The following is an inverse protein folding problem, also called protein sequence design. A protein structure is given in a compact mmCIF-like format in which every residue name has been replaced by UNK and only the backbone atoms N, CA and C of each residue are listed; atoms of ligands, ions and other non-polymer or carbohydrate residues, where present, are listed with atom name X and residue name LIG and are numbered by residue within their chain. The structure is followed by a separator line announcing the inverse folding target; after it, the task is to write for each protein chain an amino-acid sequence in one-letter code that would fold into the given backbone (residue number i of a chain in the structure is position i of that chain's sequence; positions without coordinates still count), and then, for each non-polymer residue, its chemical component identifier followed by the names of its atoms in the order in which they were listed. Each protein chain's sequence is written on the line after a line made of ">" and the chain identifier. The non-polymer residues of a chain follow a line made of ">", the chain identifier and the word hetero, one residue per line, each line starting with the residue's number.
data_IF_863912318354
#
_entry.id   IF_863912318354
#
_cell.length_a   1.000
_cell.length_b   1.000
_cell.length_c   1.000
_cell.angle_alpha   90.00
_cell.angle_beta   90.00
_cell.angle_gamma   90.00
#
_symmetry.space_group_name_H-M   'P 1'
#
loop_
_entity.id
_entity.type
_entity.pdbx_description
1 polymer ?
#
# COMPACT_ATOMS: atom_id res chain seq x y z
N UNK A 1 18.10 -21.12 19.36
CA UNK A 1 18.74 -20.02 18.16
C UNK A 1 17.99 -19.69 17.09
N UNK A 2 17.40 -18.66 17.04
CA UNK A 2 16.19 -18.01 16.46
C UNK A 2 16.49 -16.46 16.27
N UNK A 3 17.98 -15.59 16.19
CA UNK A 3 18.44 -14.70 16.26
C UNK A 3 18.76 -14.02 14.51
N UNK A 4 19.14 -14.98 13.68
CA UNK A 4 18.94 -14.82 12.33
C UNK A 4 17.60 -14.21 10.94
N UNK A 5 16.24 -14.84 11.60
CA UNK A 5 15.53 -14.41 10.61
C UNK A 5 15.08 -12.78 10.96
N UNK A 6 15.19 -12.43 12.31
CA UNK A 6 14.64 -11.47 13.01
C UNK A 6 15.21 -10.37 12.52
N UNK A 7 16.14 -10.07 11.73
CA UNK A 7 16.78 -8.81 10.93
C UNK A 7 16.52 -8.40 9.80
N UNK A 8 15.55 -9.23 8.64
CA UNK A 8 15.08 -8.71 7.59
C UNK A 8 13.87 -8.33 7.52
N UNK A 9 13.41 -7.07 8.01
CA UNK A 9 12.21 -5.82 7.78
C UNK A 9 12.66 -4.72 6.52
N UNK A 10 11.66 -4.91 6.00
CA UNK A 10 11.68 -4.12 4.83
C UNK A 10 11.71 -2.51 5.39
N UNK A 11 11.67 -2.52 6.19
CA UNK A 11 11.90 -0.67 6.65
C UNK A 11 11.64 0.29 5.61
N UNK A 12 12.54 0.91 5.10
CA UNK A 12 12.93 1.75 4.22
C UNK A 12 12.55 1.04 2.70
N UNK A 13 12.58 0.02 2.80
CA UNK A 13 13.20 -0.67 1.12
C UNK A 13 12.54 -1.01 0.58
N UNK A 14 11.65 -1.01 -1.27
CA UNK A 14 10.96 -1.82 -2.22
C UNK A 14 10.56 -2.82 -1.01
N UNK A 15 9.55 -3.58 -1.42
CA UNK A 15 8.46 -5.12 -1.12
C UNK A 15 9.36 -5.79 -1.89
N UNK A 16 9.88 -5.80 -3.27
CA UNK A 16 11.02 -6.06 -4.52
C UNK A 16 12.33 -6.57 -3.50
N UNK A 17 13.07 -5.53 -3.18
CA UNK A 17 14.44 -5.77 -2.70
C UNK A 17 14.01 -6.37 -1.30
N UNK A 18 13.23 -6.37 -0.50
CA UNK A 18 12.93 -7.50 0.43
C UNK A 18 12.74 -8.74 0.37
N UNK A 19 11.94 -8.79 -0.66
CA UNK A 19 11.27 -10.13 -1.40
C UNK A 19 12.52 -11.11 -1.75
N UNK A 20 13.64 -10.46 -2.05
CA UNK A 20 15.08 -11.01 -2.96
C UNK A 20 15.69 -11.56 -1.59
N UNK A 21 15.59 -10.86 -0.81
CA UNK A 21 17.00 -11.02 0.13
C UNK A 21 16.56 -12.40 0.60
N UNK A 22 14.70 -12.19 1.10
CA UNK A 22 13.87 -13.45 2.04
C UNK A 22 14.18 -14.59 0.92
N UNK A 23 14.14 -14.58 -0.43
CA UNK A 23 14.50 -15.86 -1.17
C UNK A 23 15.71 -16.48 -1.26
N UNK A 24 16.75 -15.48 -0.70
CA UNK A 24 18.34 -15.83 -0.37
C UNK A 24 18.26 -16.35 0.55
N UNK A 25 17.70 -15.74 1.51
CA UNK A 25 17.79 -16.56 2.79
C UNK A 25 17.27 -17.91 2.93
N UNK A 26 16.04 -18.06 2.54
CA UNK A 26 15.28 -19.54 1.93
C UNK A 26 16.38 -20.34 1.12
N UNK A 27 17.09 -20.01 0.32
CA UNK A 27 17.95 -20.99 -0.15
C UNK A 27 19.25 -21.08 0.42
N UNK A 28 19.67 -20.25 1.37
CA UNK A 28 20.85 -20.16 1.79
C UNK A 28 21.14 -20.86 3.23
N UNK A 29 20.29 -20.89 3.83
CA UNK A 29 19.82 -21.36 5.19
C UNK A 29 19.36 -22.65 5.80
N UNK A 30 19.06 -23.15 4.47
CA UNK A 30 18.28 -24.64 4.37
C UNK A 30 16.96 -24.49 5.34
N UNK A 31 15.84 -23.53 4.63
CA UNK A 31 14.90 -22.78 5.84
C UNK A 31 13.80 -24.69 5.89
N UNK A 32 14.00 -24.97 6.41
CA UNK A 32 12.94 -26.27 6.73
C UNK A 32 11.86 -26.21 7.20
N UNK A 33 11.17 -24.75 7.21
CA UNK A 33 10.06 -24.15 7.19
C UNK A 33 8.68 -24.73 6.38
N UNK A 34 7.69 -24.50 7.12
CA UNK A 34 6.81 -25.17 6.41
C UNK A 34 5.49 -23.24 5.72
N UNK A 35 5.09 -24.24 4.56
CA UNK A 35 4.69 -22.56 3.41
C UNK A 35 3.98 -21.40 4.44
N UNK A 36 3.17 -22.36 5.24
CA UNK A 36 2.60 -21.28 6.54
C UNK A 36 3.23 -20.66 7.31
N UNK A 37 4.47 -21.03 8.10
CA UNK A 37 5.73 -20.47 8.74
C UNK A 37 6.38 -19.42 8.01
N UNK A 38 7.09 -19.83 6.52
CA UNK A 38 7.37 -18.87 5.63
C UNK A 38 6.35 -17.25 5.09
N UNK A 39 5.38 -18.18 4.87
CA UNK A 39 4.31 -16.69 4.82
C UNK A 39 4.08 -15.79 6.02
N UNK A 40 4.15 -16.48 7.09
CA UNK A 40 3.83 -15.82 8.67
C UNK A 40 5.67 -14.92 8.95
N UNK A 41 6.18 -15.23 8.38
CA UNK A 41 7.72 -14.77 8.68
C UNK A 41 7.95 -13.66 7.32
N UNK A 42 7.55 -14.00 6.09
CA UNK A 42 7.30 -12.69 5.38
C UNK A 42 6.61 -11.51 5.44
N UNK A 43 5.42 -12.22 6.40
CA UNK A 43 4.23 -10.60 6.49
C UNK A 43 5.32 -9.87 7.84
N UNK A 44 5.61 -10.76 8.75
CA UNK A 44 6.07 -9.93 9.80
C UNK A 44 7.23 -9.38 9.48
N UNK A 45 7.94 -9.47 8.50
CA UNK A 45 9.01 -8.55 7.58
C UNK A 45 8.64 -7.46 7.10
N UNK A 46 7.18 -7.32 6.35
CA UNK A 46 6.71 -6.41 5.91
C UNK A 46 6.14 -5.34 6.67
N UNK A 47 6.69 -3.94 5.98
CA UNK A 47 6.20 -2.45 6.50
C UNK A 47 4.57 -2.62 7.17
N UNK A 48 4.23 -2.00 8.23
CA UNK A 48 3.12 -2.19 9.14
C UNK A 48 1.97 -1.63 8.11
N UNK A 49 1.50 -0.40 7.08
CA UNK A 49 0.58 -0.52 6.81
C UNK A 49 0.11 -1.89 5.56
N UNK A 50 1.56 -2.61 4.74
CA UNK A 50 1.31 -3.29 4.16
C UNK A 50 0.78 -4.67 4.89
N UNK A 51 1.34 -5.18 6.22
CA UNK A 51 1.04 -6.26 7.25
C UNK A 51 -0.47 -6.05 7.46
N UNK A 52 -1.15 -4.50 7.38
CA UNK A 52 -2.21 -4.44 8.46
C UNK A 52 -3.80 -5.38 6.64
N UNK A 53 -3.13 -4.86 5.81
CA UNK A 53 -3.82 -4.99 4.82
C UNK A 53 -3.75 -6.54 4.22
N UNK A 54 -2.53 -6.81 3.94
CA UNK A 54 -2.26 -8.68 3.91
C UNK A 54 -2.87 -9.14 4.73
N UNK A 55 -2.95 -9.26 5.91
CA UNK A 55 -3.59 -9.89 7.10
C UNK A 55 -5.03 -10.11 6.82
N UNK A 56 -5.96 -9.02 6.04
CA UNK A 56 -7.24 -9.36 5.69
C UNK A 56 -7.40 -10.04 4.37
N UNK A 57 -6.51 -10.34 3.25
CA UNK A 57 -6.28 -11.32 2.68
C UNK A 57 -5.66 -12.82 3.06
N UNK A 58 -5.37 -12.93 4.10
CA UNK A 58 -4.49 -14.07 4.45
C UNK A 58 -4.14 -14.94 3.55
N UNK A 59 -2.92 -14.46 2.95
CA UNK A 59 -2.56 -15.13 2.17
C UNK A 59 -1.83 -16.71 2.27
N UNK A 60 -2.26 -17.91 1.66
CA UNK A 60 -2.06 -18.95 1.96
C UNK A 60 -0.38 -20.24 1.24
N UNK A 61 0.12 -19.02 0.52
CA UNK A 61 1.38 -19.16 -0.10
C UNK A 61 2.45 -17.86 -0.35
N UNK A 62 3.41 -18.24 -0.47
CA UNK A 62 4.68 -17.26 -0.37
C UNK A 62 4.13 -16.39 -1.44
N UNK A 63 3.83 -17.15 -2.87
CA UNK A 63 3.79 -16.39 -3.93
C UNK A 63 2.65 -15.36 -4.01
N UNK A 64 1.66 -15.45 -3.18
CA UNK A 64 0.38 -15.18 -3.37
C UNK A 64 1.13 -13.66 -2.04
N UNK A 65 1.32 -14.18 -1.20
CA UNK A 65 1.83 -13.26 0.03
C UNK A 65 2.78 -11.69 -0.57
N UNK A 66 3.59 -11.95 -1.76
CA UNK A 66 4.56 -11.15 -2.68
C UNK A 66 4.17 -10.43 -3.28
N UNK A 67 2.96 -11.20 -4.04
CA UNK A 67 2.02 -10.33 -5.21
C UNK A 67 1.27 -9.25 -4.62
N UNK A 68 0.40 -9.84 -3.18
CA UNK A 68 -0.12 -9.21 -2.98
C UNK A 68 0.50 -7.77 -1.98
N UNK A 69 2.20 -7.87 -1.68
CA UNK A 69 2.49 -6.81 -0.68
C UNK A 69 2.79 -5.88 -1.64
N UNK A 70 3.58 -6.42 -2.86
CA UNK A 70 3.61 -5.70 -4.32
C UNK A 70 2.31 -4.54 -4.53
N UNK A 71 1.47 -5.24 -4.80
CA UNK A 71 0.52 -4.52 -5.52
C UNK A 71 0.09 -3.05 -3.77
N UNK A 72 0.11 -4.00 -2.76
CA UNK A 72 -0.15 -2.66 -1.60
C UNK A 72 0.67 -1.81 -1.94
N UNK A 73 2.20 -2.25 -1.12
CA UNK A 73 2.75 -1.22 -2.01
C UNK A 73 2.75 -0.08 -2.82
N UNK A 74 2.20 -0.10 -4.17
CA UNK A 74 1.74 0.14 -5.56
C UNK A 74 0.74 1.37 -5.10
N UNK A 75 -0.23 0.94 -4.58
CA UNK A 75 -1.40 1.42 -3.88
C UNK A 75 -1.08 2.51 -2.78
N UNK A 76 -0.39 2.22 -1.83
CA UNK A 76 0.26 2.84 -0.41
C UNK A 76 1.08 4.11 -1.17
N UNK A 77 2.05 4.35 -1.90
CA UNK A 77 2.35 4.89 -2.87
C UNK A 77 2.03 6.10 -3.81
N UNK A 78 0.75 5.50 -4.60
CA UNK A 78 -0.17 6.11 -4.90
C UNK A 78 -1.21 6.58 -4.79
N UNK A 79 -1.59 6.33 -2.99
CA UNK A 79 -2.49 6.78 -2.42
C UNK A 79 -2.11 8.55 -2.07
N UNK A 80 -1.12 8.98 -2.24
CA UNK A 80 -0.24 10.23 -1.72
C UNK A 80 -0.73 11.00 -3.41
N UNK A 81 -1.02 11.08 -4.07
CA UNK A 81 -1.27 11.33 -5.23
C UNK A 81 -3.27 10.95 -5.83
N UNK A 82 -4.24 10.58 -5.10
CA UNK A 82 -5.40 10.20 -5.81
C UNK A 82 -5.99 11.72 -4.59
N UNK A 83 -5.39 12.42 -3.44
CA UNK A 83 -6.35 13.73 -2.87
C UNK A 83 -5.84 14.74 -4.01
N UNK A 84 -5.64 14.96 -4.67
CA UNK A 84 -5.30 16.28 -5.38
C UNK A 84 -6.35 16.63 -6.65
N UNK A 85 -6.95 15.49 -7.09
CA UNK A 85 -7.68 15.58 -8.22
C UNK A 85 -9.51 16.17 -8.03
N UNK A 86 -9.92 16.11 -6.94
CA UNK A 86 -11.39 16.76 -6.40
C UNK A 86 -12.05 18.36 -5.72
N UNK A 87 -10.56 19.06 -6.23
CA UNK A 87 -10.91 20.33 -6.59
C UNK A 87 -11.10 20.90 -7.66
N UNK A 88 -11.61 21.11 -8.64
CA UNK A 88 -12.70 22.01 -8.94
C UNK A 88 -14.16 22.07 -9.26
N UNK A 89 -15.28 22.53 -7.72
CA UNK A 89 -16.62 22.41 -8.43
C UNK A 89 -16.92 24.34 -8.73
N UNK A 90 -17.06 24.63 -10.02
CA UNK A 90 -17.31 25.62 -10.45
C UNK A 90 -18.80 26.22 -10.17
N UNK A 91 -18.27 27.43 -9.37
CA UNK A 91 -19.60 27.99 -8.46
C UNK A 91 -19.46 29.29 -9.76
N UNK A 92 -20.55 28.95 -10.58
CA UNK A 92 -21.65 30.12 -11.51
C UNK A 92 -22.01 31.21 -10.51
N UNK A 93 -21.38 32.36 -10.01
CA UNK A 93 -21.66 33.21 -9.46
C UNK A 93 -22.79 33.79 -10.79
N UNK A 94 -24.31 34.02 -10.44
CA UNK A 94 -24.97 34.51 -11.25
C UNK A 94 -25.14 36.00 -10.72
N UNK A 95 -24.37 37.09 -11.13
CA UNK A 95 -24.37 38.70 -11.37
C UNK A 95 -25.83 38.88 -10.91
N UNK A 96 -26.07 39.55 -9.61
CA UNK A 96 -27.32 40.29 -9.46
C UNK A 96 -27.00 41.46 -10.05
N UNK A 97 -27.67 42.16 -10.57
CA UNK A 97 -28.07 43.81 -11.12
C UNK A 97 -28.97 43.85 -11.99
N UNK A 98 -29.83 44.34 -10.45
CA UNK A 98 -31.26 45.29 -10.67
C UNK A 98 -30.64 46.43 -11.43
N UNK A 99 -31.43 46.99 -12.46
CA UNK A 99 -31.80 48.66 -12.22
C UNK A 99 -33.02 48.67 -12.69
N UNK A 100 -33.65 49.55 -11.52
CA UNK A 100 -34.90 50.16 -11.42
C UNK A 100 -35.43 50.92 -12.58
N UNK A 101 -36.72 50.93 -12.55
CA UNK A 101 -37.41 52.38 -13.05
C UNK A 101 -37.02 52.89 -14.26
N UNK A 102 -38.23 52.65 -15.28
CA UNK A 102 -39.24 53.95 -15.77
C UNK A 102 -40.17 53.27 -16.70
N UNK A 103 -40.78 54.45 -16.59
CA UNK A 103 -42.84 54.34 -16.97
C UNK A 103 -43.77 53.97 -18.01
N UNK A 104 -44.76 53.69 -18.04
CA UNK A 104 -45.84 53.55 -18.82
C UNK A 104 -45.93 54.82 -19.70
N UNK A 105 -46.94 55.01 -20.70
CA UNK A 105 -47.62 54.11 -20.98
C UNK A 105 -48.36 52.90 -22.66
#
# INVERSE_FOLDING_TARGET
>A
MFQRLHTIRQGTRSVAEYSTEFFLLLTRVDIQDSERQLVARFTAGLHQQIQHTINLFNPLTLAEAHQQALTIESQTRGNLSWTTSRSTRPTQQQQTANPTDDTLP
#
